data_IF_004363510862
#
_entry.id   IF_004363510862
#
_cell.length_a   1.000
_cell.length_b   1.000
_cell.length_c   1.000
_cell.angle_alpha   90.00
_cell.angle_beta   90.00
_cell.angle_gamma   90.00
#
_symmetry.space_group_name_H-M   'P 1'
#
loop_
_entity.id
_entity.type
_entity.pdbx_description
1 polymer ?
#
# COMPACT_ATOMS: atom_id res chain seq x y z
N UNK A 1 3.12 -4.67 10.94
CA UNK A 1 4.54 -4.08 9.99
C UNK A 1 3.95 -4.42 8.28
N UNK A 2 3.82 -3.62 7.83
CA UNK A 2 3.62 -3.46 6.16
C UNK A 2 5.06 -3.07 5.42
N UNK A 3 5.04 -4.00 4.42
CA UNK A 3 6.26 -4.33 4.07
C UNK A 3 6.30 -3.10 2.86
N UNK A 4 7.51 -2.06 2.47
CA UNK A 4 7.63 -1.15 1.49
C UNK A 4 7.18 -1.71 0.41
N UNK A 5 6.73 -2.65 -0.18
CA UNK A 5 6.15 -3.47 -1.76
C UNK A 5 4.55 -3.10 -1.84
N UNK A 6 4.41 -3.26 -0.50
CA UNK A 6 2.69 -3.64 0.09
C UNK A 6 1.92 -2.04 0.07
N UNK A 7 2.81 -0.94 -0.02
CA UNK A 7 2.32 0.50 0.01
C UNK A 7 2.56 1.63 -0.82
N UNK A 8 1.79 1.91 -1.35
CA UNK A 8 1.84 2.85 -2.70
C UNK A 8 1.54 4.33 -2.35
N UNK A 9 2.26 5.05 -2.70
CA UNK A 9 2.20 7.01 -2.65
C UNK A 9 2.66 7.36 -3.54
N UNK A 10 1.56 8.22 -4.16
CA UNK A 10 2.09 9.29 -5.13
C UNK A 10 3.97 9.98 -5.32
N UNK A 11 4.03 9.70 -6.53
CA UNK A 11 5.69 9.86 -6.48
C UNK A 11 6.22 11.14 -5.70
N UNK A 12 5.32 12.14 -5.92
CA UNK A 12 6.34 13.57 -5.08
C UNK A 12 5.88 13.49 -3.52
N UNK A 13 5.39 12.14 -2.95
CA UNK A 13 4.99 12.48 -1.73
C UNK A 13 6.37 12.00 -0.79
N UNK A 14 6.84 12.89 0.40
CA UNK A 14 7.86 12.78 1.14
C UNK A 14 7.63 11.66 2.52
N UNK A 15 6.68 12.07 2.41
CA UNK A 15 6.16 11.23 3.90
C UNK A 15 4.39 10.49 3.98
N UNK A 16 4.06 9.98 4.84
CA UNK A 16 2.53 9.35 4.70
C UNK A 16 1.62 10.85 5.50
N UNK A 17 1.74 11.54 5.94
CA UNK A 17 0.98 12.91 6.48
C UNK A 17 0.87 13.17 5.22
N UNK A 18 1.59 13.87 4.60
CA UNK A 18 1.49 14.87 3.18
C UNK A 18 1.03 14.27 2.16
N UNK A 19 0.73 12.65 2.20
CA UNK A 19 0.94 12.07 1.33
C UNK A 19 -0.82 12.26 0.80
N UNK A 20 -1.07 12.67 -0.59
CA UNK A 20 -2.68 12.95 -1.03
C UNK A 20 -2.89 11.36 -1.16
N UNK A 21 -2.61 10.45 -1.54
CA UNK A 21 -3.18 8.53 -1.25
C UNK A 21 -1.95 7.92 -0.71
N UNK A 22 -2.45 7.28 0.09
CA UNK A 22 -2.11 6.04 0.26
C UNK A 22 -2.21 4.87 0.51
N UNK A 23 -1.90 3.72 -0.60
CA UNK A 23 -2.93 2.49 -0.82
C UNK A 23 -1.99 1.60 -0.17
N UNK A 24 -2.66 0.78 0.90
CA UNK A 24 -2.00 -0.38 1.12
C UNK A 24 -2.63 -1.75 0.39
N UNK A 25 -2.08 -2.70 -0.16
CA UNK A 25 -1.72 -3.58 -0.65
C UNK A 25 -2.23 -5.08 0.09
N UNK A 26 -3.05 -5.40 0.26
CA UNK A 26 -3.75 -6.40 1.17
C UNK A 26 -3.56 -7.59 0.26
N UNK A 27 -3.52 -9.08 0.69
CA UNK A 27 -3.82 -10.20 0.18
C UNK A 27 -4.47 -11.52 1.04
N UNK A 28 -5.23 -11.67 0.35
CA UNK A 28 -6.83 -12.43 1.11
C UNK A 28 -7.39 -13.47 0.66
N UNK A 29 -7.62 -14.44 1.62
CA UNK A 29 -8.05 -15.59 1.16
C UNK A 29 -9.22 -15.29 0.84
N UNK A 30 -9.96 -16.25 0.01
CA UNK A 30 -11.81 -16.54 -0.18
C UNK A 30 -12.62 -16.44 0.71
N UNK A 31 -11.92 -16.92 1.65
CA UNK A 31 -12.53 -17.37 3.30
C UNK A 31 -12.55 -15.87 4.23
N UNK A 32 -11.74 -15.16 4.16
CA UNK A 32 -11.48 -13.70 4.99
C UNK A 32 -12.43 -13.08 4.08
N UNK A 33 -12.79 -12.82 2.76
CA UNK A 33 -12.76 -11.86 2.02
C UNK A 33 -15.10 -12.34 2.40
N UNK A 34 -15.41 -13.56 2.27
CA UNK A 34 -16.53 -14.20 2.36
C UNK A 34 -17.30 -13.86 4.27
N UNK A 35 -15.70 -13.83 5.03
CA UNK A 35 -16.42 -13.55 6.36
C UNK A 35 -16.86 -11.96 6.56
N UNK A 36 -15.69 -11.47 6.10
CA UNK A 36 -16.03 -9.60 6.01
C UNK A 36 -17.15 -9.30 5.26
N UNK A 37 -17.90 -9.77 3.90
CA UNK A 37 -19.28 -9.79 3.38
C UNK A 37 -20.00 -10.26 4.35
N UNK A 38 -20.07 -11.37 4.91
CA UNK A 38 -21.32 -12.31 5.98
C UNK A 38 -21.22 -11.37 7.18
N UNK A 39 -20.80 -10.72 7.68
CA UNK A 39 -19.94 -9.56 8.80
C UNK A 39 -20.90 -8.14 8.18
N UNK A 40 -21.28 -7.90 7.41
CA UNK A 40 -21.24 -6.44 7.00
C UNK A 40 -20.70 -5.50 6.71
N UNK A 41 -19.18 -5.85 6.78
CA UNK A 41 -17.97 -4.87 6.41
C UNK A 41 -17.78 -4.70 5.13
N UNK A 42 -17.77 -5.73 4.44
CA UNK A 42 -17.58 -5.81 3.17
C UNK A 42 -18.99 -6.04 2.20
N UNK A 43 -19.21 -5.29 1.12
CA UNK A 43 -20.43 -5.63 0.18
C UNK A 43 -20.25 -6.75 -0.67
N UNK A 44 -21.55 -7.57 0.20
CA UNK A 44 -22.09 -8.77 -1.22
C UNK A 44 -21.25 -8.59 -2.28
N UNK A 45 -20.62 -9.47 -2.77
CA UNK A 45 -20.31 -9.26 -4.20
C UNK A 45 -19.87 -10.83 -4.62
N UNK A 46 -19.93 -10.62 -5.69
CA UNK A 46 -19.87 -12.19 -7.08
C UNK A 46 -17.80 -12.13 -6.11
N UNK A 47 -17.76 -13.07 -6.02
CA UNK A 47 -16.00 -13.06 -5.88
C UNK A 47 -15.66 -13.82 -7.52
N UNK A 48 -14.81 -12.75 -8.36
CA UNK A 48 -14.18 -13.55 -9.31
C UNK A 48 -13.18 -14.77 -8.88
N UNK A 49 -12.52 -15.42 -10.32
CA UNK A 49 -11.31 -16.04 -9.69
C UNK A 49 -10.45 -15.29 -9.09
N UNK A 50 -9.38 -15.29 -7.78
CA UNK A 50 -8.27 -15.06 -7.77
C UNK A 50 -7.23 -14.60 -8.70
N UNK A 51 -7.14 -13.73 -8.94
CA UNK A 51 -5.85 -13.27 -10.17
C UNK A 51 -4.30 -13.18 -9.17
N UNK A 52 -3.36 -13.98 -9.46
CA UNK A 52 -2.05 -13.84 -9.20
C UNK A 52 -1.29 -12.61 -8.91
N UNK A 53 -1.32 -11.66 -7.90
CA UNK A 53 -0.75 -11.11 -8.08
C UNK A 53 1.11 -11.43 -7.50
N UNK A 54 1.92 -10.48 -8.00
CA UNK A 54 3.54 -10.60 -7.44
C UNK A 54 4.04 -9.04 -8.28
N UNK A 55 5.16 -8.74 -7.18
CA UNK A 55 5.36 -7.73 -7.58
C UNK A 55 6.78 -7.90 -8.32
N UNK A 56 7.40 -6.68 -8.85
CA UNK A 56 8.82 -7.47 -9.91
C UNK A 56 10.08 -7.29 -8.51
N UNK A 57 9.59 -6.87 -7.37
CA UNK A 57 10.62 -6.87 -6.37
C UNK A 57 10.69 -8.66 -6.02
N UNK A 58 8.94 -9.25 -5.56
CA UNK A 58 8.82 -10.78 -5.36
C UNK A 58 9.57 -11.63 -6.11
N UNK A 59 9.50 -11.16 -7.56
CA UNK A 59 10.14 -12.10 -8.82
C UNK A 59 11.42 -12.09 -8.70
N UNK A 60 11.85 -10.83 -8.45
CA UNK A 60 13.50 -10.64 -8.93
C UNK A 60 14.04 -11.27 -7.15
N UNK A 61 13.47 -11.05 -6.07
CA UNK A 61 13.91 -11.96 -5.03
C UNK A 61 13.92 -13.95 -4.94
N UNK A 62 12.74 -14.13 -5.73
CA UNK A 62 12.68 -15.85 -6.44
C UNK A 62 14.00 -15.76 -7.30
N UNK A 63 13.84 -15.15 -8.09
CA UNK A 63 15.24 -15.78 -9.29
C UNK A 63 16.22 -15.59 -8.41
N UNK A 64 16.65 -14.63 -7.73
CA UNK A 64 18.29 -14.32 -6.63
C UNK A 64 17.95 -15.29 -5.63
N UNK A 65 16.90 -15.98 -5.19
CA UNK A 65 16.72 -17.17 -4.50
C UNK A 65 16.98 -18.48 -4.99
N UNK A 66 17.02 -18.79 -6.22
CA UNK A 66 16.44 -19.87 -7.42
C UNK A 66 15.33 -20.31 -6.96
N UNK A 67 14.32 -19.72 -6.43
CA UNK A 67 13.20 -21.03 -6.04
C UNK A 67 12.02 -20.23 -7.14
N UNK A 68 10.94 -20.83 -7.23
CA UNK A 68 9.64 -20.45 -8.09
C UNK A 68 8.89 -19.48 -7.43
N UNK A 69 7.87 -18.61 -8.00
CA UNK A 69 6.78 -18.38 -7.07
C UNK A 69 6.30 -18.87 -7.35
N UNK A 70 4.81 -19.59 -6.72
CA UNK A 70 3.98 -20.11 -6.48
C UNK A 70 2.90 -19.24 -6.69
N UNK A 71 1.87 -19.17 -7.90
CA UNK A 71 0.42 -18.77 -7.37
C UNK A 71 -0.37 -19.48 -6.14
N UNK A 72 -0.67 -18.39 -5.77
CA UNK A 72 -1.50 -18.72 -4.00
C UNK A 72 -2.70 -17.79 -4.51
N UNK A 73 -4.01 -19.06 -4.13
CA UNK A 73 -5.19 -18.62 -4.24
C UNK A 73 -5.69 -17.46 -3.36
N UNK A 74 -5.39 -16.29 -3.60
CA UNK A 74 -5.03 -14.97 -2.73
C UNK A 74 -5.59 -14.04 -3.88
N UNK A 75 -6.80 -12.97 -2.90
CA UNK A 75 -7.58 -11.62 -3.99
C UNK A 75 -6.21 -10.35 -3.56
N UNK A 76 -5.95 -10.14 -4.48
CA UNK A 76 -5.56 -8.67 -4.12
C UNK A 76 -6.43 -7.73 -4.03
N UNK A 77 -6.11 -6.96 -2.50
CA UNK A 77 -7.59 -5.86 -2.02
C UNK A 77 -6.62 -4.49 -1.77
N UNK A 78 -7.07 -3.64 -2.27
CA UNK A 78 -6.45 -2.23 -2.27
C UNK A 78 -7.51 -1.40 -1.35
N UNK A 79 -6.62 -1.04 -0.31
CA UNK A 79 -7.03 -0.65 0.85
C UNK A 79 -6.57 1.43 0.46
N UNK A 80 -7.24 1.78 -0.11
CA UNK A 80 -7.32 3.10 -1.06
C UNK A 80 -7.62 4.43 0.44
N UNK A 81 -6.55 4.99 0.81
CA UNK A 81 -6.80 6.32 1.61
C UNK A 81 -6.79 7.53 1.05
N UNK A 82 -7.69 8.33 0.73
CA UNK A 82 -7.36 9.29 -0.06
C UNK A 82 -9.01 10.81 0.21
N UNK A 83 -8.29 11.55 -0.20
CA UNK A 83 -9.31 12.66 -0.34
C UNK A 83 -9.98 12.59 -1.67
N UNK A 84 -11.38 12.21 -1.33
CA UNK A 84 -12.48 12.45 -2.54
C UNK A 84 -13.86 12.94 -2.31
N UNK A 85 -14.68 13.39 -3.21
CA UNK A 85 -16.01 13.82 -3.55
C UNK A 85 -16.58 12.83 -3.92
N UNK A 86 -17.58 12.40 -2.86
CA UNK A 86 -18.38 11.01 -3.22
C UNK A 86 -20.10 11.23 -3.68
N UNK A 87 -20.39 11.46 -5.29
CA UNK A 87 -21.46 11.73 -5.87
C UNK A 87 -22.48 11.12 -4.71
N UNK A 88 -23.82 12.09 -4.14
CA UNK A 88 -24.96 11.32 -3.84
C UNK A 88 -24.47 10.82 -2.00
N UNK A 89 -23.59 10.97 -1.54
CA UNK A 89 -22.90 11.19 -0.57
C UNK A 89 -22.47 12.75 0.29
N UNK A 90 -21.36 13.34 -0.50
CA UNK A 90 -21.71 15.19 -0.40
C UNK A 90 -22.11 15.82 -0.90
N UNK A 91 -23.07 15.87 -1.22
CA UNK A 91 -24.28 16.68 -2.22
C UNK A 91 -24.95 17.62 -1.38
N UNK A 92 -25.09 16.87 -0.19
CA UNK A 92 -25.72 17.98 0.97
C UNK A 92 -25.87 19.42 0.77
N UNK A 93 -24.82 19.69 0.46
CA UNK A 93 -24.70 21.60 0.76
C UNK A 93 -24.58 22.12 -0.61
N UNK A 94 -25.24 21.86 -0.86
CA UNK A 94 -26.19 22.77 -2.33
C UNK A 94 -25.49 23.77 -3.42
N UNK A 95 -24.12 23.73 -3.03
CA UNK A 95 -23.19 24.33 -4.27
C UNK A 95 -22.12 23.62 -5.09
N UNK A 96 -22.50 23.16 -6.17
CA UNK A 96 -21.54 22.66 -6.26
C UNK A 96 -19.70 23.36 -6.90
N UNK A 97 -19.97 24.44 -6.61
CA UNK A 97 -18.54 25.26 -6.24
C UNK A 97 -17.63 25.08 -4.85
N UNK A 98 -18.24 24.89 -4.02
CA UNK A 98 -18.05 24.94 -2.77
C UNK A 98 -17.44 23.53 -2.08
N UNK A 99 -17.84 22.37 -3.08
CA UNK A 99 -17.30 21.52 -2.65
C UNK A 99 -16.00 20.76 -2.14
N UNK A 100 -16.18 20.52 -1.17
CA UNK A 100 -14.72 20.19 -0.42
C UNK A 100 -14.38 18.12 -0.25
N UNK A 101 -13.31 18.16 -1.05
CA UNK A 101 -13.05 16.77 -0.74
C UNK A 101 -12.55 16.51 0.72
N UNK A 102 -13.28 15.23 0.79
CA UNK A 102 -13.13 14.40 2.20
C UNK A 102 -12.33 13.76 2.43
N UNK A 103 -11.74 13.34 3.08
CA UNK A 103 -11.02 11.85 3.87
C UNK A 103 -11.73 10.63 3.73
N UNK A 104 -11.60 9.49 2.88
CA UNK A 104 -12.51 8.16 2.90
C UNK A 104 -11.46 7.43 2.42
N UNK A 105 -11.68 6.23 3.37
CA UNK A 105 -10.89 4.63 3.08
C UNK A 105 -11.66 4.03 2.07
N UNK A 106 -11.38 3.92 0.81
CA UNK A 106 -12.01 3.03 -0.31
C UNK A 106 -11.05 1.48 -0.42
N UNK A 107 -12.38 0.78 -0.21
CA UNK A 107 -11.77 -0.97 -0.51
C UNK A 107 -11.77 -1.50 -1.67
N UNK A 108 -10.70 -1.72 -2.70
CA UNK A 108 -11.39 -2.40 -3.64
C UNK A 108 -10.55 -3.75 -4.39
N UNK A 109 -11.61 -4.69 -4.89
CA UNK A 109 -11.11 -6.16 -5.33
C UNK A 109 -10.50 -5.56 -6.73
N UNK A 110 -8.96 -5.95 -6.74
CA UNK A 110 -8.36 -5.87 -7.86
C UNK A 110 -9.15 -6.69 -9.18
N UNK A 111 -9.19 -8.01 -8.99
CA UNK A 111 -9.70 -8.82 -10.40
C UNK A 111 -10.78 -8.39 -10.94
N UNK A 112 -12.24 -8.06 -9.99
CA UNK A 112 -13.38 -7.54 -10.73
C UNK A 112 -13.11 -5.83 -10.60
N UNK A 113 -12.30 -5.25 -10.13
CA UNK A 113 -12.51 -4.24 -9.88
C UNK A 113 -13.63 -3.37 -8.99
N UNK A 114 -14.22 -4.07 -8.06
CA UNK A 114 -15.69 -4.06 -7.66
C UNK A 114 -15.21 -3.14 -5.82
N UNK A 115 -15.73 -2.06 -5.88
CA UNK A 115 -15.61 -1.49 -4.71
C UNK A 115 -16.09 -2.61 -3.29
N UNK A 116 -15.64 -2.77 -2.33
CA UNK A 116 -15.90 -3.63 -1.37
C UNK A 116 -16.28 -2.68 -0.06
N UNK A 117 -16.03 -1.88 0.17
CA UNK A 117 -16.51 -1.06 1.27
C UNK A 117 -15.62 0.81 0.76
N UNK A 118 -16.55 1.01 1.18
CA UNK A 118 -16.04 2.97 1.43
C UNK A 118 -16.44 3.38 2.78
N UNK A 119 -15.48 4.12 3.40
CA UNK A 119 -16.07 4.26 4.75
C UNK A 119 -15.28 5.74 4.85
N UNK A 120 -15.68 6.66 6.13
CA UNK A 120 -15.41 8.04 6.32
C UNK A 120 -14.33 7.58 7.25
N UNK A 121 -13.19 8.54 6.76
CA UNK A 121 -11.96 8.84 7.31
C UNK A 121 -11.52 9.57 8.46
N UNK A 122 -12.56 10.16 9.39
CA UNK A 122 -12.83 11.25 10.53
C UNK A 122 -13.86 10.63 11.19
N UNK A 123 -13.44 11.19 12.47
CA UNK A 123 -14.25 11.64 13.83
C UNK A 123 -15.40 12.09 13.30
N UNK A 124 -16.60 11.71 13.53
CA UNK A 124 -18.12 12.57 13.79
C UNK A 124 -18.17 13.49 13.78
N UNK A 125 -17.23 13.38 15.39
CA UNK A 125 -17.51 14.79 16.31
C UNK A 125 -16.54 15.96 15.63
N UNK A 126 -15.41 15.61 15.44
CA UNK A 126 -14.41 16.77 14.54
C UNK A 126 -15.60 17.50 13.28
N UNK A 127 -15.76 19.12 13.40
CA UNK A 127 -16.27 19.79 12.45
C UNK A 127 -15.01 19.73 11.50
N UNK A 128 -13.88 19.74 11.63
CA UNK A 128 -13.01 20.58 10.21
C UNK A 128 -12.37 18.78 9.75
N UNK A 129 -12.92 17.61 10.01
CA UNK A 129 -13.06 16.36 8.76
C UNK A 129 -11.33 16.04 9.14
N UNK A 130 -11.14 16.14 9.68
CA UNK A 130 -8.76 15.40 9.37
C UNK A 130 -8.92 14.42 9.31
N UNK A 131 -8.51 14.02 8.23
CA UNK A 131 -7.80 12.79 8.09
C UNK A 131 -7.53 11.99 9.08
N UNK A 132 -7.84 10.79 9.82
CA UNK A 132 -7.46 10.06 10.96
C UNK A 132 -6.22 9.19 10.50
N UNK A 133 -4.58 9.27 11.19
CA UNK A 133 -3.92 8.33 10.62
C UNK A 133 -3.56 6.96 11.27
N UNK A 134 -4.01 6.27 9.69
CA UNK A 134 -3.52 4.59 10.86
C UNK A 134 -2.05 4.36 9.95
N UNK A 135 -1.50 4.75 9.74
CA UNK A 135 0.11 4.21 9.17
C UNK A 135 0.49 5.06 10.01
N UNK A 136 1.97 4.80 10.78
CA UNK A 136 3.01 5.21 10.61
C UNK A 136 4.35 5.30 10.31
N UNK A 137 5.20 5.73 9.15
CA UNK A 137 6.09 6.04 8.35
C UNK A 137 7.45 5.31 9.17
N UNK A 138 8.17 4.13 9.42
CA UNK A 138 9.38 4.30 9.61
C UNK A 138 10.36 3.75 8.78
N UNK A 139 11.13 5.08 8.43
CA UNK A 139 12.65 4.86 7.15
C UNK A 139 13.76 4.79 8.56
N UNK A 140 14.41 3.08 8.09
CA UNK A 140 15.67 3.16 8.56
C UNK A 140 16.92 4.60 9.17
N UNK A 141 16.87 4.54 7.52
CA UNK A 141 17.89 5.58 7.34
C UNK A 141 17.03 6.42 6.19
N UNK A 142 16.55 7.97 6.75
CA UNK A 142 15.67 8.95 6.07
C UNK A 142 16.97 9.25 4.59
N UNK A 143 16.10 9.04 3.38
CA UNK A 143 16.52 9.33 2.04
C UNK A 143 16.29 10.90 1.72
N UNK A 144 16.06 11.20 0.09
CA UNK A 144 15.36 12.01 -0.54
C UNK A 144 14.51 11.78 -0.61
N UNK A 145 13.59 10.83 -0.56
CA UNK A 145 12.15 10.49 -1.33
C UNK A 145 11.59 9.94 0.07
N UNK A 146 10.28 9.06 -0.53
CA UNK A 146 9.21 8.51 0.83
C UNK A 146 10.43 7.29 1.56
N UNK A 147 10.79 6.51 0.25
CA UNK A 147 11.98 5.37 1.01
C UNK A 147 13.11 5.86 1.08
N UNK A 148 13.45 5.58 2.34
CA UNK A 148 14.37 5.34 2.85
C UNK A 148 15.81 4.67 2.52
N UNK A 149 16.89 4.69 2.66
CA UNK A 149 18.26 4.26 2.41
C UNK A 149 18.68 2.40 3.53
N UNK A 150 18.62 1.42 2.67
CA UNK A 150 18.75 0.67 3.22
C UNK A 150 20.23 0.33 3.72
N UNK A 151 20.48 -0.85 4.38
CA UNK A 151 21.55 -1.23 4.82
C UNK A 151 22.75 -1.46 3.71
N UNK A 152 22.71 -1.71 2.54
CA UNK A 152 22.87 -1.92 1.65
C UNK A 152 23.66 -0.27 0.94
N UNK A 153 23.26 0.54 1.03
CA UNK A 153 23.38 1.62 0.44
C UNK A 153 24.57 2.27 1.38
N UNK A 154 24.94 2.34 2.60
CA UNK A 154 25.19 2.54 3.64
C UNK A 154 26.93 2.00 3.68
N UNK A 155 26.75 0.16 3.89
CA UNK A 155 27.92 -0.41 3.86
C UNK A 155 28.39 -0.84 2.20
N UNK A 156 27.50 -0.94 1.55
CA UNK A 156 27.86 -1.68 0.08
C UNK A 156 29.34 -1.37 -0.32
N UNK A 157 29.71 -0.26 -0.02
CA UNK A 157 30.97 0.43 -0.57
C UNK A 157 32.11 -0.06 -0.33
N UNK A 158 31.88 -0.08 1.52
CA UNK A 158 33.07 -0.92 2.19
C UNK A 158 32.91 -2.21 2.39
N UNK A 159 32.29 -3.20 1.98
CA UNK A 159 32.11 -4.75 1.68
C UNK A 159 32.88 -4.94 0.69
N UNK A 160 32.60 -3.95 -0.59
CA UNK A 160 32.97 -4.14 -1.84
C UNK A 160 34.44 -3.86 -1.91
N UNK A 161 35.26 -3.03 -1.38
CA UNK A 161 36.21 -2.32 -1.46
C UNK A 161 36.98 -3.51 -0.28
N UNK A 162 36.61 -3.80 0.55
CA UNK A 162 37.17 -5.46 1.80
C UNK A 162 37.39 -6.74 0.65
N UNK A 163 35.95 -6.66 -0.14
CA UNK A 163 36.45 -8.20 -1.34
C UNK A 163 37.42 -7.60 -2.35
N UNK A 164 37.52 -6.67 -2.79
CA UNK A 164 38.26 -6.11 -3.80
C UNK A 164 39.90 -6.27 -2.86
N UNK A 165 40.31 -5.86 -2.09
CA UNK A 165 41.45 -6.17 -1.17
C UNK A 165 41.65 -7.53 -1.07
N UNK A 166 40.93 -8.34 -0.31
CA UNK A 166 41.22 -10.08 0.22
C UNK A 166 41.80 -10.45 -1.46
N UNK A 167 40.60 -10.30 -2.41
CA UNK A 167 41.48 -10.50 -3.79
C UNK A 167 42.35 -10.52 -4.37
N UNK A 168 43.26 -9.25 -4.26
CA UNK A 168 44.66 -8.50 -4.23
C UNK A 168 45.67 -9.31 -3.66
N UNK A 169 45.19 -9.52 -2.09
CA UNK A 169 46.04 -10.21 -1.16
C UNK A 169 45.89 -11.99 -1.37
N UNK A 170 44.95 -12.72 -2.17
CA UNK A 170 44.91 -14.13 -2.76
C UNK A 170 45.56 -14.21 -3.87
N UNK A 171 45.82 -13.01 -4.59
CA UNK A 171 45.95 -13.32 -5.68
C UNK A 171 47.73 -12.92 -6.40
N UNK A 172 47.64 -12.50 -5.35
CA UNK A 172 49.63 -12.00 -5.20
C UNK A 172 50.06 -13.04 -4.83
#
# INVERSE_FOLDING_TARGET
YIPAEDVVVPYGASNIESAERVTHIMRKTKNELRKLQASGFYKDIELGDPQPYHTDIEERKAEEGGYSITDDDRYAVYEVHADLIIEGVDEEDGDEESQIAKPYVVTVERGTQEILAIRRNWNEEDSLMLKRQHFVHYAYVPGFGFYGLGLIHIIGGYAKAGTSIIRQLVGA
#
